data_IF_748148842673
#
_entry.id   IF_748148842673
#
_cell.length_a   1.000
_cell.length_b   1.000
_cell.length_c   1.000
_cell.angle_alpha   90.00
_cell.angle_beta   90.00
_cell.angle_gamma   90.00
#
_symmetry.space_group_name_H-M   'P 1'
#
loop_
_entity.id
_entity.type
_entity.pdbx_description
1 polymer ?
#
# COMPACT_ATOMS: atom_id res chain seq x y z
N UNK A 1 -4.14 -11.60 -20.12
CA UNK A 1 -5.20 -12.12 -19.53
C UNK A 1 -6.70 -12.23 -20.38
N UNK A 2 -7.73 -13.27 -20.59
CA UNK A 2 -8.85 -13.63 -21.03
C UNK A 2 -10.03 -13.34 -19.94
N UNK A 3 -10.85 -12.83 -19.76
CA UNK A 3 -11.97 -13.03 -19.01
C UNK A 3 -12.90 -13.82 -20.10
N UNK A 4 -13.75 -14.46 -19.84
CA UNK A 4 -14.94 -15.46 -20.43
C UNK A 4 -15.75 -14.34 -20.62
N UNK A 5 -16.58 -14.95 -21.64
CA UNK A 5 -17.95 -14.23 -21.97
C UNK A 5 -18.79 -14.26 -20.89
N UNK A 6 -19.38 -13.42 -20.39
CA UNK A 6 -20.10 -13.18 -19.07
C UNK A 6 -19.40 -13.52 -17.77
N UNK A 7 -18.20 -13.67 -17.68
CA UNK A 7 -17.57 -13.44 -16.70
C UNK A 7 -17.55 -11.98 -16.01
N UNK A 8 -18.09 -12.00 -14.67
CA UNK A 8 -18.42 -10.81 -14.00
C UNK A 8 -16.62 -10.36 -13.08
N UNK A 9 -16.30 -9.33 -13.38
CA UNK A 9 -14.74 -8.87 -13.13
C UNK A 9 -15.35 -7.65 -11.53
N UNK A 10 -14.69 -7.90 -10.56
CA UNK A 10 -14.68 -6.98 -9.69
C UNK A 10 -13.41 -5.59 -9.75
N UNK A 11 -13.67 -4.71 -10.05
CA UNK A 11 -12.50 -3.59 -10.76
C UNK A 11 -12.63 -2.91 -9.06
N UNK A 12 -11.21 -2.17 -8.72
CA UNK A 12 -10.87 -1.28 -7.74
C UNK A 12 -9.71 -0.80 -7.83
N UNK A 13 -9.37 0.86 -8.86
CA UNK A 13 -8.72 1.91 -8.82
C UNK A 13 -8.02 2.69 -7.92
N UNK A 14 -6.62 2.33 -7.81
CA UNK A 14 -6.08 2.51 -6.83
C UNK A 14 -5.85 4.68 -6.94
N UNK A 15 -5.90 5.56 -5.90
CA UNK A 15 -5.57 6.91 -6.28
C UNK A 15 -4.19 6.48 -5.31
N UNK A 16 -3.76 7.73 -4.97
CA UNK A 16 -2.51 8.58 -4.40
C UNK A 16 -2.51 8.76 -3.26
N UNK A 17 -1.49 8.90 -2.50
CA UNK A 17 -1.48 9.22 -0.86
C UNK A 17 -1.97 10.80 -1.22
N UNK A 18 -2.22 11.56 0.10
CA UNK A 18 -2.46 12.76 0.24
C UNK A 18 -1.01 13.44 0.17
N UNK A 19 -0.80 14.26 -0.78
CA UNK A 19 0.73 15.32 -0.85
C UNK A 19 0.28 16.41 -0.32
N UNK A 20 1.27 16.38 0.90
CA UNK A 20 1.86 17.84 1.59
C UNK A 20 2.84 17.66 2.04
N UNK A 21 3.07 18.97 2.31
CA UNK A 21 4.73 18.77 2.40
C UNK A 21 4.89 19.06 4.04
N UNK A 22 5.27 17.79 4.71
CA UNK A 22 5.19 17.42 5.69
C UNK A 22 6.37 16.15 5.98
N UNK A 23 6.45 15.64 6.94
CA UNK A 23 7.28 14.72 7.88
C UNK A 23 7.40 13.52 7.18
N UNK A 24 5.87 12.95 7.15
CA UNK A 24 5.46 12.01 6.77
C UNK A 24 4.47 11.19 6.06
N UNK A 25 4.14 11.03 5.25
CA UNK A 25 2.78 11.23 4.15
C UNK A 25 2.38 9.86 4.20
N UNK A 26 1.12 9.69 3.53
CA UNK A 26 0.05 8.08 3.10
C UNK A 26 1.24 7.64 2.15
N UNK A 27 0.51 6.31 2.10
CA UNK A 27 1.07 5.51 0.76
C UNK A 27 -0.04 5.33 -0.19
N UNK A 28 0.12 5.44 -1.26
CA UNK A 28 -1.08 5.45 -2.49
C UNK A 28 -1.29 3.88 -2.57
N UNK A 29 -2.41 3.35 -2.78
CA UNK A 29 -3.52 2.44 -2.79
C UNK A 29 -2.96 1.29 -4.39
N UNK A 30 -3.21 0.52 -4.08
CA UNK A 30 -2.94 -0.67 -4.99
C UNK A 30 -4.52 -0.60 -6.17
N UNK A 31 -3.82 -1.23 -7.61
CA UNK A 31 -5.30 -1.07 -8.30
C UNK A 31 -5.22 -3.06 -8.53
N UNK A 32 -6.34 -3.31 -8.50
CA UNK A 32 -7.12 -4.56 -8.65
C UNK A 32 -8.29 -5.04 -9.60
N UNK A 33 -7.88 -5.99 -10.25
CA UNK A 33 -9.06 -6.53 -11.27
C UNK A 33 -9.08 -8.27 -10.46
N UNK A 34 -10.02 -8.52 -10.24
CA UNK A 34 -10.61 -9.79 -9.80
C UNK A 34 -11.55 -10.72 -10.15
N UNK A 35 -12.33 -11.57 -9.94
CA UNK A 35 -13.51 -12.32 -10.41
C UNK A 35 -14.00 -11.90 -9.14
N UNK A 36 -15.70 -12.59 -9.80
CA UNK A 36 -16.68 -12.16 -8.31
C UNK A 36 -16.32 -12.75 -7.26
N UNK A 37 -15.75 -13.90 -7.09
CA UNK A 37 -15.01 -14.60 -5.71
C UNK A 37 -14.25 -14.07 -5.02
N UNK A 38 -13.40 -12.77 -6.01
CA UNK A 38 -12.07 -12.27 -5.35
C UNK A 38 -10.93 -13.29 -5.72
N UNK A 39 -10.97 -13.81 -6.59
CA UNK A 39 -10.19 -14.57 -6.97
C UNK A 39 -8.80 -13.40 -7.92
N UNK A 40 -7.94 -13.19 -7.53
CA UNK A 40 -7.52 -12.31 -7.95
C UNK A 40 -6.37 -12.42 -9.45
N UNK A 41 -6.33 -11.62 -10.77
CA UNK A 41 -6.24 -11.90 -11.95
C UNK A 41 -4.93 -11.11 -12.11
N UNK A 42 -5.22 -9.62 -12.21
CA UNK A 42 -4.20 -8.97 -12.18
C UNK A 42 -4.21 -7.38 -10.99
N UNK A 43 -3.23 -7.52 -10.06
CA UNK A 43 -2.97 -6.11 -9.05
C UNK A 43 -1.94 -5.30 -9.16
N UNK A 44 -1.41 -4.44 -9.53
CA UNK A 44 -0.70 -3.23 -9.61
C UNK A 44 -0.62 -2.83 -7.94
N UNK A 45 0.57 -2.98 -7.17
CA UNK A 45 0.98 -2.61 -6.08
C UNK A 45 1.28 -1.29 -6.16
N UNK A 46 0.37 -0.11 -4.78
CA UNK A 46 0.74 1.09 -4.75
C UNK A 46 2.12 1.84 -4.34
N UNK A 47 2.41 2.84 -4.19
CA UNK A 47 3.70 3.38 -3.57
C UNK A 47 3.69 3.28 -2.52
N UNK A 48 4.94 3.43 -0.98
CA UNK A 48 4.53 3.78 0.06
C UNK A 48 5.00 5.07 0.60
N UNK A 49 4.49 5.92 0.84
CA UNK A 49 5.10 7.13 2.07
C UNK A 49 6.03 7.35 1.82
N UNK A 50 6.37 8.76 1.75
CA UNK A 50 8.20 9.56 1.56
C UNK A 50 8.18 9.98 3.20
N UNK A 51 9.16 10.38 3.82
CA UNK A 51 9.10 11.25 4.90
C UNK A 51 9.99 12.06 4.52
N UNK A 52 10.02 13.12 5.43
CA UNK A 52 11.22 14.10 5.49
C UNK A 52 12.48 14.31 5.73
N UNK A 53 13.19 13.40 5.79
CA UNK A 53 14.24 13.21 5.64
C UNK A 53 15.18 12.17 4.70
N UNK A 54 14.21 11.68 3.87
CA UNK A 54 14.74 11.11 2.75
C UNK A 54 14.99 11.98 2.05
N UNK A 55 16.78 12.04 1.52
CA UNK A 55 17.42 12.67 0.72
C UNK A 55 17.46 12.01 -0.97
N UNK A 56 17.24 11.14 -0.71
CA UNK A 56 16.91 10.53 -2.42
C UNK A 56 15.51 9.57 -2.39
N UNK A 57 15.45 9.05 -3.69
CA UNK A 57 13.96 7.84 -3.79
C UNK A 57 14.81 6.64 -3.51
N UNK A 58 14.12 5.85 -2.52
CA UNK A 58 14.64 4.69 -2.44
C UNK A 58 13.33 3.48 -3.25
N UNK A 59 14.30 2.60 -3.89
CA UNK A 59 13.17 1.70 -4.72
C UNK A 59 12.59 0.85 -3.35
N UNK A 60 12.33 0.58 -2.44
CA UNK A 60 11.51 0.05 -1.35
C UNK A 60 10.29 0.88 -1.20
N UNK A 61 10.10 2.46 -1.55
CA UNK A 61 8.63 2.83 -1.74
C UNK A 61 8.05 2.42 -2.86
N UNK A 62 8.62 2.12 -3.95
CA UNK A 62 7.97 1.88 -5.03
C UNK A 62 6.50 0.32 -5.08
N UNK A 63 6.05 0.61 -5.82
CA UNK A 63 5.20 -0.58 -5.68
C UNK A 63 5.87 -1.52 -6.94
N UNK A 64 5.83 -2.83 -5.98
CA UNK A 64 6.68 -3.98 -6.93
C UNK A 64 5.76 -5.06 -7.70
N UNK A 65 6.91 -5.57 -8.60
CA UNK A 65 6.03 -6.88 -9.14
C UNK A 65 5.99 -7.91 -8.28
N UNK A 66 6.85 -8.27 -6.96
CA UNK A 66 6.84 -8.66 -6.12
C UNK A 66 5.01 -9.22 -5.92
N UNK A 67 4.89 -10.66 -5.59
CA UNK A 67 3.88 -10.80 -4.95
C UNK A 67 4.19 -10.27 -3.40
N UNK A 68 4.84 -10.35 -2.10
CA UNK A 68 5.10 -9.51 -1.59
C UNK A 68 5.16 -8.01 -1.37
N UNK A 69 4.74 -7.53 -0.15
CA UNK A 69 5.12 -6.20 0.13
C UNK A 69 6.65 -5.18 -0.02
N UNK A 70 6.60 -4.58 -0.29
CA UNK A 70 8.03 -4.04 0.48
C UNK A 70 7.77 -3.97 1.45
N UNK A 71 9.49 -4.05 2.40
CA UNK A 71 9.66 -3.51 3.53
C UNK A 71 10.02 -1.86 3.29
N UNK A 72 9.65 -1.34 4.68
CA UNK A 72 9.92 0.33 4.54
C UNK A 72 11.79 0.06 4.82
N UNK A 73 11.91 1.38 4.44
CA UNK A 73 13.65 1.93 4.69
C UNK A 73 13.93 2.45 5.80
N UNK A 74 14.76 2.81 6.50
CA UNK A 74 15.92 3.73 7.23
C UNK A 74 17.18 3.18 6.90
N UNK A 75 18.65 4.61 6.45
CA UNK A 75 19.51 4.06 6.45
C UNK A 75 20.32 3.45 7.77
N UNK A 76 21.04 2.48 7.56
CA UNK A 76 21.36 1.76 9.09
C UNK A 76 20.26 1.31 10.09
N UNK A 77 19.26 0.79 9.49
CA UNK A 77 18.31 0.24 10.52
C UNK A 77 17.74 -1.15 9.63
N UNK A 78 17.14 -1.91 10.34
CA UNK A 78 16.04 -2.87 9.79
C UNK A 78 14.84 -2.34 9.81
N UNK A 79 14.05 -2.13 8.54
CA UNK A 79 12.79 -1.34 8.32
C UNK A 79 11.85 -2.53 8.19
N UNK A 80 10.59 -2.07 8.56
CA UNK A 80 9.35 -3.33 9.31
C UNK A 80 8.81 -3.86 7.33
N UNK A 81 8.45 -4.89 7.79
CA UNK A 81 8.11 -6.04 6.64
C UNK A 81 6.95 -5.63 6.26
N UNK A 82 6.76 -6.11 4.75
CA UNK A 82 5.47 -5.68 4.22
C UNK A 82 4.41 -7.23 4.43
N UNK A 83 3.40 -7.38 3.96
CA UNK A 83 2.75 -8.44 3.80
C UNK A 83 3.06 -9.17 2.92
N UNK A 84 2.61 -10.71 3.43
CA UNK A 84 3.13 -11.88 2.53
C UNK A 84 1.70 -12.50 2.07
N UNK A 85 1.48 -13.28 0.97
CA UNK A 85 0.10 -13.72 0.57
C UNK A 85 -1.21 -13.32 0.61
N UNK A 86 -0.86 -12.00 0.13
CA UNK A 86 -2.17 -11.32 -0.34
C UNK A 86 -2.78 -10.86 1.57
N UNK A 87 -1.39 -11.05 2.42
CA UNK A 87 -1.90 -9.53 3.81
C UNK A 87 -1.83 -8.54 3.79
N UNK A 88 -2.28 -7.80 4.45
CA UNK A 88 -1.75 -6.36 5.05
C UNK A 88 -0.55 -6.56 5.78
N UNK A 89 0.12 -5.42 5.58
CA UNK A 89 1.38 -4.62 6.52
C UNK A 89 1.01 -5.25 8.32
N UNK A 90 1.12 -5.79 8.80
CA UNK A 90 0.95 -5.56 10.24
C UNK A 90 2.34 -5.51 10.66
N UNK A 91 3.78 -5.63 10.69
CA UNK A 91 4.72 -5.57 11.76
C UNK A 91 4.85 -4.41 12.25
N UNK A 92 5.41 -4.13 13.21
CA UNK A 92 5.49 -3.25 13.94
C UNK A 92 6.28 -3.12 15.30
N UNK A 93 7.14 -2.01 15.28
CA UNK A 93 7.46 -1.89 17.00
C UNK A 93 7.77 -0.17 17.21
N UNK A 94 7.76 -0.16 18.52
CA UNK A 94 7.65 1.54 18.73
C UNK A 94 6.50 2.41 18.70
N UNK A 95 6.41 3.73 18.93
CA UNK A 95 5.45 4.61 18.57
C UNK A 95 5.83 5.58 17.68
N UNK A 96 5.10 6.48 17.28
CA UNK A 96 4.95 7.27 16.08
C UNK A 96 4.76 6.69 14.73
N UNK A 97 4.11 5.48 14.44
CA UNK A 97 4.34 4.69 13.10
C UNK A 97 3.10 5.16 11.99
N UNK A 98 3.50 4.92 10.85
CA UNK A 98 2.14 5.07 9.45
C UNK A 98 1.37 3.99 10.15
N UNK A 99 0.16 3.58 9.39
CA UNK A 99 -0.68 3.13 8.92
C UNK A 99 0.27 2.19 7.92
N UNK A 100 0.15 0.53 7.96
CA UNK A 100 0.19 -0.74 6.86
C UNK A 100 -0.45 -0.54 5.65
N UNK A 101 0.24 -0.88 4.86
CA UNK A 101 -0.53 -1.20 3.72
C UNK A 101 -1.98 -2.36 3.38
N UNK A 102 -3.11 -2.35 3.64
CA UNK A 102 -3.73 -3.18 3.01
C UNK A 102 -3.75 -3.83 2.07
N UNK A 103 -3.83 -5.38 2.23
CA UNK A 103 -3.75 -6.11 0.75
C UNK A 103 -4.94 -6.81 0.53
N UNK A 104 -4.99 -7.95 -0.72
CA UNK A 104 -6.06 -8.08 -1.32
C UNK A 104 -7.24 -8.36 0.13
N UNK A 105 -6.30 -9.51 0.90
CA UNK A 105 -7.10 -10.60 2.20
C UNK A 105 -6.93 -9.81 3.27
N UNK A 106 -6.34 -8.86 4.18
CA UNK A 106 -6.48 -8.42 5.54
C UNK A 106 -5.94 -6.84 5.10
N UNK A 107 -7.33 -6.07 6.49
CA UNK A 107 -6.65 -4.60 6.44
C UNK A 107 -4.93 -4.43 6.68
N UNK A 108 -4.20 -3.68 6.77
CA UNK A 108 -2.83 -3.05 7.11
C UNK A 108 -3.41 -2.71 8.63
N UNK A 109 -2.40 -2.60 9.35
CA UNK A 109 -2.55 -3.03 11.04
C UNK A 109 -2.19 -1.20 10.98
N UNK A 110 -3.20 -1.28 12.38
CA UNK A 110 -3.67 0.62 12.93
C UNK A 110 -2.98 0.89 14.07
N UNK A 111 -2.92 1.96 14.40
CA UNK A 111 -2.78 2.39 16.07
C UNK A 111 -4.14 2.55 16.77
N UNK A 112 -3.55 2.26 18.14
CA UNK A 112 -4.54 2.00 19.13
C UNK A 112 -6.03 3.06 18.84
N UNK A 113 -5.16 3.99 19.09
CA UNK A 113 -6.69 5.30 18.37
C UNK A 113 -7.59 4.87 17.21
N UNK A 114 -7.60 3.84 16.64
CA UNK A 114 -8.01 3.69 15.60
C UNK A 114 -9.10 2.29 15.35
N UNK A 115 -8.42 2.03 16.55
CA UNK A 115 -8.85 0.36 16.81
C UNK A 115 -8.53 -0.67 16.53
N UNK A 116 -6.69 -0.59 16.10
CA UNK A 116 -5.74 -1.49 15.94
C UNK A 116 -5.03 -1.90 17.22
N UNK A 117 -4.01 -2.28 17.11
CA UNK A 117 -3.26 -3.03 18.09
C UNK A 117 -1.83 -3.27 18.05
N UNK A 118 -1.34 -1.88 17.23
CA UNK A 118 0.11 -1.29 17.19
C UNK A 118 0.21 -0.64 18.00
N UNK A 119 0.42 0.53 17.65
CA UNK A 119 1.43 1.55 18.85
C UNK A 119 0.63 2.66 19.22
N UNK A 120 0.78 3.74 20.19
CA UNK A 120 -0.62 4.01 20.83
C UNK A 120 -0.97 5.76 19.57
N UNK A 121 0.14 6.13 18.85
CA UNK A 121 -0.03 7.30 18.20
C UNK A 121 0.69 7.12 16.82
N UNK A 122 -0.29 6.86 16.05
CA UNK A 122 0.51 6.27 14.71
C UNK A 122 -0.68 6.63 13.75
N UNK A 123 -0.46 6.39 12.41
CA UNK A 123 -1.42 6.68 11.28
C UNK A 123 -2.52 5.17 11.01
N UNK A 124 -3.24 5.06 10.82
CA UNK A 124 -4.61 3.75 10.31
C UNK A 124 -3.68 3.47 9.32
N UNK A 125 -4.38 1.90 9.61
CA UNK A 125 -3.89 1.00 8.33
C UNK A 125 -5.29 1.03 7.04
N UNK A 126 -4.78 0.82 6.29
CA UNK A 126 -5.11 1.03 4.63
C UNK A 126 -6.25 -0.44 4.60
N UNK A 127 -7.55 -0.22 4.63
CA UNK A 127 -8.23 -1.22 4.43
C UNK A 127 -7.95 -2.07 3.12
N UNK A 128 -8.18 -4.13 3.54
CA UNK A 128 -7.68 -4.79 2.56
C UNK A 128 -8.85 -4.56 1.03
N UNK A 129 -8.67 -4.89 0.16
CA UNK A 129 -9.49 -4.81 -1.30
C UNK A 129 -11.16 -5.60 -0.88
N UNK A 130 -10.87 -6.94 -0.18
CA UNK A 130 -11.98 -7.29 0.15
C UNK A 130 -12.90 -6.76 1.04
N UNK A 131 -11.98 -5.73 1.88
CA UNK A 131 -13.29 -4.45 2.63
C UNK A 131 -13.45 -3.49 2.03
N UNK A 132 -13.41 -3.77 0.35
CA UNK A 132 -13.65 -2.06 0.13
C UNK A 132 -12.59 -1.26 -0.30
N UNK A 133 -10.98 -1.47 0.20
CA UNK A 133 -9.76 -0.56 -0.05
C UNK A 133 -9.80 0.54 0.42
N UNK A 134 -10.68 1.00 1.13
CA UNK A 134 -9.98 2.57 2.03
C UNK A 134 -9.06 2.90 2.31
N UNK A 135 -8.50 3.99 1.76
CA UNK A 135 -7.33 4.09 2.11
C UNK A 135 -7.11 4.96 3.84
N UNK A 136 -6.09 4.69 4.80
CA UNK A 136 -6.01 4.35 6.06
C UNK A 136 -6.03 6.28 6.89
N UNK A 137 -6.72 6.93 7.48
CA UNK A 137 -6.86 8.02 7.59
C UNK A 137 -5.27 8.34 8.63
N UNK A 138 -4.93 9.79 8.09
CA UNK A 138 -3.23 10.24 8.52
C UNK A 138 -3.82 10.84 9.89
N UNK A 139 -2.77 10.58 11.03
CA UNK A 139 -2.81 10.87 12.30
C UNK A 139 -3.12 12.60 12.60
N UNK A 140 -2.04 13.21 11.48
CA UNK A 140 -2.19 14.53 11.94
C UNK A 140 -2.03 15.25 10.24
N UNK A 141 -2.17 16.35 10.03
CA UNK A 141 -2.19 17.45 8.70
C UNK A 141 -2.98 16.59 7.53
N UNK A 142 -4.07 15.48 7.71
CA UNK A 142 -4.72 14.80 6.52
C UNK A 142 -3.91 14.14 5.77
N UNK A 143 -2.48 13.49 6.44
CA UNK A 143 -1.20 12.47 5.96
C UNK A 143 -2.03 11.11 5.47
N UNK A 144 -3.66 11.15 4.99
CA UNK A 144 -4.49 9.83 4.51
C UNK A 144 -3.41 9.19 3.25
N UNK A 145 -3.45 7.90 3.41
CA UNK A 145 -3.56 7.15 2.55
C UNK A 145 -4.52 7.03 1.17
N UNK A 146 -3.95 6.62 -0.33
CA UNK A 146 -4.79 6.34 -0.56
C UNK A 146 -5.83 5.21 -0.35
N UNK A 147 -6.81 5.72 -2.01
CA UNK A 147 -7.89 4.04 -2.16
C UNK A 147 -7.32 3.46 -2.35
N UNK A 148 -7.84 2.24 -2.74
CA UNK A 148 -6.78 0.81 -2.51
C UNK A 148 -6.10 0.11 -1.82
N UNK A 149 -6.06 0.80 -0.42
CA UNK A 149 -5.55 0.24 0.63
C UNK A 149 -4.32 0.76 1.24
N UNK A 150 -3.84 1.97 0.63
CA UNK A 150 -2.48 3.01 1.12
C UNK A 150 -3.02 3.39 2.52
N UNK A 151 -1.76 3.16 3.57
CA UNK A 151 -1.63 3.17 5.03
C UNK A 151 -1.76 4.74 5.11
N UNK A 152 -2.03 5.21 6.20
CA UNK A 152 -2.43 6.72 6.65
C UNK A 152 -0.51 7.07 7.30
N UNK A 153 -0.30 8.27 6.98
CA UNK A 153 0.87 8.75 7.62
C UNK A 153 0.68 9.48 9.06
N UNK A 154 2.08 9.52 9.91
CA UNK A 154 1.56 10.05 11.07
C UNK A 154 1.48 11.39 10.72
N UNK A 155 2.23 11.87 9.56
CA UNK A 155 2.23 14.01 9.43
C UNK A 155 3.00 14.54 9.89
N UNK A 156 3.21 14.18 11.66
CA UNK A 156 4.16 14.91 11.88
C UNK A 156 5.42 14.48 12.44
N UNK A 157 5.43 12.96 12.51
CA UNK A 157 6.58 12.17 13.32
C UNK A 157 7.29 11.18 12.48
N UNK A 158 7.32 11.72 11.00
CA UNK A 158 8.06 10.51 10.60
C UNK A 158 7.57 9.61 9.76
N UNK A 159 6.57 9.14 10.90
CA UNK A 159 5.97 7.51 10.39
C UNK A 159 5.05 7.92 9.01
N UNK A 160 5.70 7.19 7.63
CA UNK A 160 5.11 6.85 6.62
C UNK A 160 4.24 5.94 6.36
N UNK A 161 3.02 5.97 5.57
CA UNK A 161 1.95 5.00 5.44
C UNK A 161 2.54 3.82 4.12
N UNK A 162 2.30 2.17 4.37
CA UNK A 162 2.81 1.34 3.71
C UNK A 162 1.70 1.61 2.17
N UNK A 163 2.03 1.09 1.03
CA UNK A 163 1.11 0.93 -0.39
C UNK A 163 0.37 0.07 -0.18
N UNK A 164 -0.87 -0.13 -0.54
CA UNK A 164 -1.68 -0.77 -1.15
C UNK A 164 -1.02 -2.09 -2.04
N UNK A 165 -2.03 -3.13 -2.22
CA UNK A 165 -1.28 -3.83 -2.78
C UNK A 165 -1.95 -5.65 -3.05
N UNK A 166 -1.31 -6.39 -3.77
CA UNK A 166 -1.99 -7.66 -3.64
C UNK A 166 -1.61 -8.31 -1.69
N UNK A 167 -0.04 -7.54 -1.67
CA UNK A 167 0.11 -7.56 -0.19
C UNK A 167 0.69 -6.33 0.07
N UNK A 168 0.18 -5.75 1.26
CA UNK A 168 0.31 -4.52 1.57
C UNK A 168 1.68 -4.32 1.86
N UNK A 169 2.38 -3.01 1.62
CA UNK A 169 3.43 -2.74 1.91
C UNK A 169 3.63 -2.40 3.26
N UNK A 170 5.40 -2.23 3.85
CA UNK A 170 5.79 -1.97 5.17
C UNK A 170 5.11 -0.89 6.26
N UNK A 171 5.27 -0.32 7.04
CA UNK A 171 4.63 0.65 7.42
C UNK A 171 6.22 1.32 7.95
N UNK A 172 6.10 2.92 7.77
CA UNK A 172 7.65 3.43 8.57
C UNK A 172 6.96 3.84 9.99
N UNK A 173 8.75 4.85 10.72
CA UNK A 173 8.24 5.00 11.84
C UNK A 173 9.18 6.31 12.32
N UNK A 174 9.51 6.89 13.28
CA UNK A 174 10.24 7.73 13.48
C UNK A 174 11.44 7.91 13.04
N UNK A 175 12.11 6.83 12.91
CA UNK A 175 13.47 6.36 12.41
C UNK A 175 13.24 5.42 11.22
N UNK A 176 12.68 5.31 10.80
CA UNK A 176 12.24 4.56 9.23
C UNK A 176 11.06 5.32 8.57
N UNK A 177 11.94 5.76 7.47
CA UNK A 177 11.44 7.31 6.97
C UNK A 177 10.62 7.25 5.62
N UNK A 178 10.64 6.02 5.01
CA UNK A 178 9.14 5.91 4.13
C UNK A 178 8.70 4.34 4.62
N UNK A 179 7.27 4.43 3.94
CA UNK A 179 6.61 3.11 3.89
C UNK A 179 7.10 2.38 2.28
N UNK A 180 6.99 1.49 2.85
CA UNK A 180 7.23 0.08 1.45
C UNK A 180 5.95 0.27 0.72
N UNK A 181 6.54 0.24 -0.51
CA UNK A 181 5.46 -0.26 -1.25
C UNK A 181 4.75 -1.79 -1.21
N UNK A 182 3.45 -1.53 -2.49
CA UNK A 182 2.55 -2.72 -2.29
C UNK A 182 3.16 -4.05 -3.18
N UNK A 183 2.72 -5.26 -2.89
CA UNK A 183 3.25 -6.28 -3.63
C UNK A 183 1.74 -5.95 -4.97
N UNK A 184 2.31 -6.66 -5.64
CA UNK A 184 1.61 -6.96 -7.05
C UNK A 184 1.27 -8.28 -7.15
N UNK A 185 0.61 -8.69 -8.73
CA UNK A 185 0.31 -10.13 -8.73
C UNK A 185 -0.33 -9.93 -10.01
N UNK A 186 0.30 -10.59 -10.89
CA UNK A 186 -0.49 -11.10 -12.11
C UNK A 186 -0.76 -12.77 -13.11
N UNK A 187 -1.67 -13.12 -13.26
CA UNK A 187 -1.86 -14.79 -13.29
C UNK A 187 -2.11 -14.89 -14.78
N UNK A 188 -1.74 -13.69 -15.72
CA UNK A 188 -1.89 -13.74 -17.04
C UNK A 188 -0.40 -14.86 -17.44
N UNK A 189 -0.70 -15.25 -19.02
CA UNK A 189 0.56 -15.61 -19.69
C UNK A 189 1.57 -14.81 -19.80
N UNK A 190 1.42 -13.57 -19.89
CA UNK A 190 2.03 -12.78 -20.23
C UNK A 190 2.33 -11.93 -18.53
N UNK A 191 3.57 -12.19 -17.66
CA UNK A 191 4.24 -11.92 -16.68
C UNK A 191 4.70 -10.61 -16.67
N UNK A 192 5.11 -9.54 -17.57
CA UNK A 192 5.76 -8.67 -17.71
C UNK A 192 5.06 -7.47 -17.09
N UNK A 193 6.18 -6.85 -15.91
CA UNK A 193 5.90 -5.92 -14.98
C UNK A 193 7.48 -4.90 -14.61
N UNK A 194 7.47 -3.94 -13.81
CA UNK A 194 8.22 -2.75 -13.68
C UNK A 194 7.64 -2.20 -12.70
N UNK A 195 8.68 -2.33 -11.35
CA UNK A 195 9.00 -1.46 -10.07
C UNK A 195 8.26 0.08 -10.78
N UNK A 196 7.79 0.57 -9.77
CA UNK A 196 7.96 2.08 -9.73
C UNK A 196 7.25 2.05 -11.36
N UNK A 197 6.84 2.11 -11.69
CA UNK A 197 6.12 2.07 -13.71
C UNK A 197 5.09 3.15 -13.43
N UNK A 198 4.30 3.89 -12.75
CA UNK A 198 3.61 4.75 -12.46
C UNK A 198 3.86 6.13 -11.82
N UNK A 199 3.59 7.06 -12.54
CA UNK A 199 3.58 8.34 -11.32
C UNK A 199 2.13 9.05 -11.74
N UNK A 200 1.15 9.03 -10.84
CA UNK A 200 -0.41 9.05 -10.24
C UNK A 200 -0.81 8.17 -10.33
N UNK A 201 -2.25 8.50 -10.23
CA UNK A 201 -3.54 7.76 -9.99
C UNK A 201 -3.09 6.42 -10.71
N UNK A 202 -4.20 4.72 -9.90
CA UNK A 202 -3.79 3.99 -11.02
C UNK A 202 -4.92 3.69 -11.93
N UNK A 203 -4.65 3.19 -12.98
CA UNK A 203 -5.81 2.57 -14.13
C UNK A 203 -5.90 1.19 -14.10
N UNK A 204 -6.73 0.96 -15.90
CA UNK A 204 -7.13 -0.29 -16.26
C UNK A 204 -7.34 -0.04 -17.74
N UNK A 205 -6.55 -0.95 -18.55
CA UNK A 205 -7.13 -1.21 -19.78
C UNK A 205 -7.61 -2.11 -19.69
N UNK A 206 -9.03 -2.43 -20.22
CA UNK A 206 -9.89 -4.05 -21.13
C UNK A 206 -9.71 -3.39 -22.46
N UNK A 207 -9.55 -4.13 -23.55
CA UNK A 207 -9.30 -4.46 -24.68
C UNK A 207 -9.85 -5.64 -25.30
N UNK A 208 -10.94 -5.85 -25.83
CA UNK A 208 -11.25 -7.06 -26.45
C UNK A 208 -10.42 -7.33 -27.87
N UNK A 209 -10.58 -8.49 -28.08
CA UNK A 209 -9.87 -9.41 -29.12
C UNK A 209 -10.54 -9.79 -30.06
N UNK A 210 -11.15 -9.02 -31.00
CA UNK A 210 -12.08 -9.57 -32.04
C UNK A 210 -11.39 -10.50 -33.20
#
# INVERSE_FOLDING_TARGET
>A
MLAATGETLKILVGQEGAEITRTGVGGGGGTFVTKSDNTPLIIAGGGGGGGGRLQTHNLLCDGTVSTAGNKSFAEGKTGYGGGIDGQGATEWKGDFMGGGGGGLLTDGGSAKQWGGNSCDHGGEGGKAFVNGGLGGRGRHQNAFGGFGGGGGGHGDGFGAGGGGGYSGGGRGCRDVLNGGGGGSFNSGADTSGQDGANDGPGYIIISVKT
#
